data_IF_099161182824
#
_entry.id   IF_099161182824
#
_cell.length_a   1.000
_cell.length_b   1.000
_cell.length_c   1.000
_cell.angle_alpha   90.00
_cell.angle_beta   90.00
_cell.angle_gamma   90.00
#
_symmetry.space_group_name_H-M   'P 1'
#
loop_
_entity.id
_entity.type
_entity.pdbx_description
1 polymer ?
#
# COMPACT_ATOMS: atom_id res chain seq x y z
N UNK A 1 10.17 19.18 -24.10
CA UNK A 1 9.06 18.09 -23.83
C UNK A 1 9.23 18.14 -22.37
N UNK A 2 8.68 17.76 -21.34
CA UNK A 2 8.78 17.68 -20.22
C UNK A 2 8.81 15.81 -20.30
N UNK A 3 10.35 15.38 -19.96
CA UNK A 3 10.60 13.80 -19.77
C UNK A 3 10.22 13.80 -18.59
N UNK A 4 8.90 13.39 -18.05
CA UNK A 4 8.68 12.79 -16.92
C UNK A 4 9.91 11.43 -16.42
N UNK A 5 11.14 12.45 -15.78
CA UNK A 5 11.72 11.35 -15.36
C UNK A 5 12.09 11.48 -13.37
N UNK A 6 13.34 10.74 -13.28
CA UNK A 6 13.17 10.21 -11.66
C UNK A 6 13.43 11.82 -11.16
N UNK A 7 14.15 12.92 -12.29
CA UNK A 7 14.18 14.33 -11.72
C UNK A 7 13.09 15.09 -11.66
N UNK A 8 11.84 15.34 -12.30
CA UNK A 8 11.01 15.78 -12.32
C UNK A 8 9.84 15.42 -11.23
N UNK A 9 10.42 14.08 -10.80
CA UNK A 9 9.06 12.77 -10.03
C UNK A 9 9.91 13.77 -7.84
N UNK A 10 11.46 14.08 -8.15
CA UNK A 10 12.38 14.21 -6.57
C UNK A 10 11.78 15.28 -6.64
N UNK A 11 11.68 16.53 -8.07
CA UNK A 11 11.20 17.92 -7.91
C UNK A 11 10.26 18.25 -7.12
N UNK A 12 8.35 17.33 -7.75
CA UNK A 12 7.70 17.52 -7.21
C UNK A 12 7.47 16.78 -5.78
N UNK A 13 8.50 15.94 -5.74
CA UNK A 13 8.56 15.11 -4.58
C UNK A 13 8.71 16.45 -3.55
N UNK A 14 10.10 16.88 -3.70
CA UNK A 14 10.57 17.56 -2.66
C UNK A 14 9.66 18.89 -2.74
N UNK A 15 8.60 19.82 -3.48
CA UNK A 15 7.54 20.81 -3.10
C UNK A 15 6.88 19.94 -1.97
N UNK A 16 6.49 18.78 -2.66
CA UNK A 16 5.00 18.32 -1.30
C UNK A 16 5.55 17.86 -0.16
N UNK A 17 6.71 17.72 0.02
CA UNK A 17 7.66 17.63 1.75
C UNK A 17 7.83 18.98 1.67
N UNK A 18 8.13 20.10 1.35
CA UNK A 18 8.12 21.39 2.26
C UNK A 18 6.25 21.80 2.55
N UNK A 19 5.31 21.25 1.89
CA UNK A 19 4.22 21.55 2.16
C UNK A 19 3.55 20.44 3.23
N UNK A 20 3.74 19.43 3.03
CA UNK A 20 3.58 18.19 4.26
C UNK A 20 4.03 17.85 5.34
N UNK A 21 5.59 18.00 4.91
CA UNK A 21 6.73 17.54 5.97
C UNK A 21 7.22 16.29 5.83
N UNK A 22 8.70 15.80 5.70
CA UNK A 22 9.19 14.65 5.69
C UNK A 22 8.82 13.34 6.41
N UNK A 23 8.34 14.16 7.38
CA UNK A 23 8.13 13.03 8.60
C UNK A 23 6.44 12.32 8.57
N UNK A 24 6.07 13.13 7.52
CA UNK A 24 4.70 12.98 7.36
C UNK A 24 4.39 11.14 6.66
N UNK A 25 5.44 11.12 5.35
CA UNK A 25 5.81 10.13 4.39
C UNK A 25 6.01 9.05 5.20
N UNK A 26 6.53 9.23 6.01
CA UNK A 26 6.77 7.27 6.93
C UNK A 26 5.70 7.19 7.50
N UNK A 27 4.83 8.08 8.21
CA UNK A 27 3.83 7.88 8.84
C UNK A 27 2.90 7.30 8.32
N UNK A 28 2.20 7.61 7.24
CA UNK A 28 1.74 7.76 5.91
C UNK A 28 1.45 6.09 5.86
N UNK A 29 3.04 5.85 4.89
CA UNK A 29 3.14 4.26 4.42
C UNK A 29 3.15 3.57 5.79
N UNK A 30 3.45 3.63 7.15
CA UNK A 30 3.40 2.84 7.93
C UNK A 30 1.33 2.71 8.25
N UNK A 31 0.87 3.46 8.31
CA UNK A 31 -0.53 3.40 8.28
C UNK A 31 -1.26 2.81 6.97
N UNK A 32 -0.57 2.87 5.75
CA UNK A 32 -1.08 1.82 4.76
C UNK A 32 -0.48 0.50 4.49
N UNK A 33 0.77 0.60 5.20
CA UNK A 33 1.43 -0.81 5.22
C UNK A 33 0.54 -1.81 6.13
N UNK A 34 0.67 -1.42 6.96
CA UNK A 34 -0.72 -1.97 7.84
C UNK A 34 -1.90 -2.19 7.08
N UNK A 35 -2.32 -1.27 6.70
CA UNK A 35 -3.80 -1.47 6.01
C UNK A 35 -3.65 -2.61 4.87
N UNK A 36 -2.41 -2.97 4.00
CA UNK A 36 -2.39 -3.59 3.15
C UNK A 36 -2.14 -5.20 3.70
N UNK A 37 -1.38 -5.32 4.67
CA UNK A 37 -1.44 -6.13 5.21
C UNK A 37 -2.37 -7.06 6.21
N UNK A 38 -3.01 -6.33 6.91
CA UNK A 38 -4.52 -6.60 7.08
C UNK A 38 -5.59 -6.96 6.45
N UNK A 39 -5.52 -6.21 4.63
CA UNK A 39 -6.08 -6.85 3.78
C UNK A 39 -5.49 -7.65 3.25
N UNK A 40 -4.39 -8.05 2.93
CA UNK A 40 -3.76 -9.15 2.47
C UNK A 40 -4.34 -10.89 3.21
N UNK A 41 -4.30 -10.44 4.69
CA UNK A 41 -4.37 -11.40 5.46
C UNK A 41 -5.93 -11.85 5.58
N UNK A 42 -6.95 -11.21 5.41
CA UNK A 42 -8.21 -11.15 5.30
C UNK A 42 -8.50 -11.52 3.65
N UNK A 43 -8.43 -11.28 3.27
CA UNK A 43 -8.05 -11.75 1.33
C UNK A 43 -7.91 -12.92 0.96
N UNK A 44 -6.35 -13.63 1.98
CA UNK A 44 -5.99 -15.05 1.91
C UNK A 44 -6.90 -16.02 2.65
N UNK A 45 -7.41 -15.08 4.20
CA UNK A 45 -8.24 -16.16 5.22
C UNK A 45 -9.75 -16.79 4.14
N UNK A 46 -10.20 -15.09 3.44
CA UNK A 46 -11.03 -15.94 3.04
C UNK A 46 -11.12 -16.85 1.70
N UNK A 47 -10.19 -16.99 0.68
CA UNK A 47 -9.53 -17.95 0.32
C UNK A 47 -9.85 -19.40 0.51
N UNK A 48 -8.79 -19.29 1.73
CA UNK A 48 -8.91 -20.45 2.55
C UNK A 48 -9.76 -20.91 3.26
N UNK A 49 -10.54 -20.27 3.69
CA UNK A 49 -12.01 -20.68 4.07
C UNK A 49 -13.15 -21.14 3.16
N UNK A 50 -12.91 -20.85 1.83
CA UNK A 50 -13.18 -21.19 0.83
C UNK A 50 -13.32 -22.63 0.11
N UNK A 51 -11.73 -23.11 0.26
CA UNK A 51 -11.46 -24.55 0.32
C UNK A 51 -11.56 -25.24 1.01
N UNK A 52 -11.63 -24.93 2.88
CA UNK A 52 -12.07 -25.77 3.36
C UNK A 52 -13.95 -26.04 3.35
N UNK A 53 -14.57 -25.24 2.97
CA UNK A 53 -15.71 -25.76 2.95
C UNK A 53 -16.51 -26.14 2.18
N UNK A 54 -15.84 -26.25 0.91
CA UNK A 54 -16.00 -27.39 -0.16
C UNK A 54 -15.75 -28.71 0.64
N UNK A 55 -14.41 -28.93 1.08
CA UNK A 55 -14.25 -30.86 1.47
C UNK A 55 -14.88 -31.38 2.40
N UNK A 56 -15.58 -30.80 3.59
CA UNK A 56 -16.70 -31.02 3.97
C UNK A 56 -17.90 -31.61 3.77
N UNK A 57 -18.14 -31.24 2.44
CA UNK A 57 -19.18 -31.61 1.74
C UNK A 57 -19.56 -32.91 0.88
N UNK A 58 -17.92 -34.01 1.38
CA UNK A 58 -17.48 -35.02 0.24
C UNK A 58 -18.14 -36.26 1.31
#
# INVERSE_FOLDING_TARGET
MFKMGATELILILGIALIVFGPGKLPEIGKALGKSITEFKTHANKSYDATIEKSEDKE
#
